data_IF_795910603565
#
_entry.id   IF_795910603565
#
_cell.length_a   1.000
_cell.length_b   1.000
_cell.length_c   1.000
_cell.angle_alpha   90.00
_cell.angle_beta   90.00
_cell.angle_gamma   90.00
#
_symmetry.space_group_name_H-M   'P 1'
#
loop_
_entity.id
_entity.type
_entity.pdbx_description
1 polymer ?
#
# COMPACT_ATOMS: atom_id res chain seq x y z
N UNK A 1 17.60 23.26 -10.24
CA UNK A 1 18.66 23.73 -11.36
C UNK A 1 19.41 22.29 -11.85
N UNK A 2 18.88 22.19 -13.36
CA UNK A 2 19.63 21.43 -14.11
C UNK A 2 20.96 21.63 -14.36
N UNK A 3 22.36 20.99 -14.14
CA UNK A 3 23.89 21.31 -14.20
C UNK A 3 23.95 20.22 -15.42
N UNK A 4 24.00 19.86 -16.42
CA UNK A 4 24.16 19.55 -17.78
C UNK A 4 23.20 20.37 -18.45
N UNK A 5 24.67 20.96 -19.20
CA UNK A 5 24.52 22.26 -20.39
C UNK A 5 24.75 21.24 -21.70
N UNK A 6 23.47 21.41 -22.46
CA UNK A 6 23.47 20.89 -23.96
C UNK A 6 23.55 22.42 -24.51
N UNK A 7 24.65 22.04 -25.13
CA UNK A 7 24.65 23.14 -26.44
C UNK A 7 23.61 23.04 -27.71
N UNK A 8 23.42 22.00 -27.88
CA UNK A 8 22.50 21.69 -29.22
C UNK A 8 21.15 22.44 -29.14
N UNK A 9 21.18 23.44 -30.52
CA UNK A 9 19.87 24.02 -30.50
C UNK A 9 18.82 23.18 -30.72
N UNK A 10 18.91 21.87 -31.09
CA UNK A 10 17.31 20.91 -31.29
C UNK A 10 17.27 20.30 -30.17
N UNK A 11 16.04 20.75 -29.77
CA UNK A 11 15.53 20.05 -28.22
C UNK A 11 14.35 18.65 -29.10
N UNK A 12 13.60 18.36 -30.16
CA UNK A 12 13.02 18.01 -30.72
C UNK A 12 13.56 16.55 -31.55
N UNK A 13 12.85 15.35 -31.92
CA UNK A 13 12.68 14.50 -32.59
C UNK A 13 11.42 13.49 -33.25
N UNK A 14 11.38 14.00 -34.16
CA UNK A 14 12.65 13.16 -35.49
C UNK A 14 13.34 14.79 -35.50
N UNK A 15 14.07 14.98 -36.40
CA UNK A 15 15.28 15.97 -36.71
C UNK A 15 16.05 15.79 -38.30
N UNK A 16 15.69 16.45 -38.88
CA UNK A 16 16.80 16.55 -40.35
C UNK A 16 18.08 17.22 -39.93
N UNK A 17 18.58 17.81 -38.92
CA UNK A 17 19.44 18.40 -38.49
C UNK A 17 20.41 17.78 -37.17
N UNK A 18 19.32 16.78 -36.16
CA UNK A 18 20.07 16.32 -35.21
C UNK A 18 20.38 14.84 -35.73
N UNK A 19 21.43 14.09 -35.83
CA UNK A 19 21.43 12.49 -36.18
C UNK A 19 21.31 11.68 -35.01
N UNK A 20 21.03 12.31 -34.13
CA UNK A 20 20.04 11.53 -33.07
C UNK A 20 18.76 10.19 -34.03
N UNK A 21 19.25 8.80 -33.31
CA UNK A 21 18.09 7.66 -33.65
C UNK A 21 17.82 7.43 -32.88
N UNK A 22 16.69 6.43 -32.89
CA UNK A 22 16.18 5.38 -31.96
C UNK A 22 17.36 4.39 -31.71
N UNK A 23 17.63 3.71 -30.95
CA UNK A 23 17.84 2.50 -30.39
C UNK A 23 16.88 1.41 -31.06
N UNK A 24 18.38 0.41 -31.37
CA UNK A 24 17.55 -0.65 -32.17
C UNK A 24 16.28 -1.44 -31.21
N UNK A 25 15.55 -1.98 -31.47
CA UNK A 25 14.18 -2.68 -30.52
C UNK A 25 14.83 -4.19 -29.69
N UNK A 26 14.50 -4.47 -28.80
CA UNK A 26 14.93 -5.60 -28.25
C UNK A 26 13.80 -6.23 -28.02
N UNK A 27 13.14 -7.37 -28.48
CA UNK A 27 11.93 -7.94 -27.96
C UNK A 27 10.70 -7.99 -26.94
N UNK A 28 10.08 -6.82 -26.50
CA UNK A 28 8.97 -6.76 -25.30
C UNK A 28 8.10 -7.67 -25.69
N UNK A 29 7.75 -8.82 -25.10
CA UNK A 29 6.49 -9.82 -25.34
C UNK A 29 5.76 -8.96 -25.27
N UNK A 30 4.63 -9.53 -26.38
CA UNK A 30 3.03 -9.16 -26.18
C UNK A 30 2.36 -9.13 -25.29
N UNK A 31 1.90 -8.11 -24.43
CA UNK A 31 0.65 -8.59 -23.35
C UNK A 31 -0.49 -8.99 -24.14
N UNK A 32 -1.45 -9.99 -23.99
CA UNK A 32 -3.03 -10.37 -24.21
C UNK A 32 -3.74 -9.86 -23.38
N UNK A 33 -4.29 -8.84 -23.60
CA UNK A 33 -5.15 -7.78 -22.77
C UNK A 33 -6.70 -8.42 -23.15
N UNK A 34 -7.26 -8.47 -22.20
CA UNK A 34 -8.82 -9.10 -22.27
C UNK A 34 -9.53 -8.03 -21.12
N UNK A 35 -11.20 -8.21 -21.39
CA UNK A 35 -11.56 -7.04 -20.75
C UNK A 35 -12.50 -5.66 -21.26
N UNK A 36 -12.64 -4.64 -20.56
CA UNK A 36 -12.93 -3.35 -20.63
C UNK A 36 -11.77 -2.51 -19.89
N UNK A 37 -11.21 -1.17 -20.73
CA UNK A 37 -10.61 -0.15 -19.78
C UNK A 37 -11.50 0.38 -18.97
N UNK A 38 -11.48 0.07 -17.68
CA UNK A 38 -12.83 0.44 -16.71
C UNK A 38 -11.85 1.21 -15.32
N UNK A 39 -12.38 1.81 -14.69
CA UNK A 39 -12.37 2.08 -13.31
C UNK A 39 -12.95 1.41 -12.34
N UNK A 40 -12.49 0.33 -11.98
CA UNK A 40 -12.90 -1.05 -10.83
C UNK A 40 -11.78 -1.11 -9.62
N UNK A 41 -12.16 -1.72 -8.92
CA UNK A 41 -11.83 -2.71 -7.56
C UNK A 41 -11.52 -4.21 -8.38
N UNK A 42 -9.94 -4.73 -8.01
CA UNK A 42 -10.08 -5.98 -8.40
C UNK A 42 -10.99 -6.71 -7.84
N UNK A 43 -11.30 -7.93 -7.90
CA UNK A 43 -12.17 -9.02 -7.68
C UNK A 43 -11.77 -9.36 -6.35
N UNK A 44 -10.66 -9.88 -6.58
CA UNK A 44 -9.78 -10.54 -5.45
C UNK A 44 -9.11 -10.13 -4.69
N UNK A 45 -9.14 -9.23 -3.41
CA UNK A 45 -9.14 -8.35 -2.86
C UNK A 45 -8.27 -9.13 -1.53
N UNK A 46 -9.03 -10.10 -0.92
CA UNK A 46 -8.18 -10.34 -0.02
C UNK A 46 -6.90 -10.40 0.87
N UNK A 47 -7.99 -8.53 1.55
CA UNK A 47 -7.13 -7.49 2.25
C UNK A 47 -6.65 -7.98 3.48
N UNK A 48 -6.92 -9.42 4.22
CA UNK A 48 -6.80 -9.79 5.79
C UNK A 48 -5.82 -10.95 6.08
N UNK A 49 -5.79 -12.02 4.77
CA UNK A 49 -4.97 -13.12 4.91
C UNK A 49 -3.67 -12.77 5.19
N UNK A 50 -2.87 -11.90 4.33
CA UNK A 50 -1.30 -11.96 4.65
C UNK A 50 -0.94 -11.44 6.00
N UNK A 51 -1.70 -9.72 5.92
CA UNK A 51 -1.43 -9.39 7.43
C UNK A 51 -1.73 -10.46 8.53
N UNK A 52 -3.07 -11.15 9.04
CA UNK A 52 -3.14 -12.17 9.38
C UNK A 52 -1.82 -13.14 9.51
N UNK A 53 -1.70 -13.76 8.59
CA UNK A 53 -0.28 -14.36 8.73
C UNK A 53 1.40 -14.13 9.38
N UNK A 54 0.97 -12.51 8.97
CA UNK A 54 2.44 -12.34 8.74
C UNK A 54 2.31 -11.69 10.74
N UNK A 55 0.97 -11.37 11.18
CA UNK A 55 1.02 -11.16 12.80
C UNK A 55 1.31 -12.03 13.69
N UNK A 56 1.03 -13.57 12.94
CA UNK A 56 1.04 -15.02 13.88
C UNK A 56 2.55 -15.64 13.26
N UNK A 57 3.01 -14.80 12.56
CA UNK A 57 4.75 -15.55 11.94
C UNK A 57 5.62 -14.72 13.31
N UNK A 58 4.93 -13.23 14.02
CA UNK A 58 6.19 -12.27 14.84
C UNK A 58 6.40 -14.05 16.08
N UNK A 59 7.40 -13.39 16.67
CA UNK A 59 7.70 -13.79 18.49
C UNK A 59 7.01 -12.86 19.03
N UNK A 60 6.21 -13.44 20.01
CA UNK A 60 5.65 -12.84 21.15
C UNK A 60 5.94 -11.26 21.54
N UNK A 61 6.89 -11.06 21.86
CA UNK A 61 7.68 -9.82 22.10
C UNK A 61 7.33 -8.53 21.08
N UNK A 62 7.78 -9.15 19.79
CA UNK A 62 7.55 -8.34 18.80
C UNK A 62 5.97 -7.99 19.04
N UNK A 63 5.13 -8.87 18.82
CA UNK A 63 3.73 -8.72 18.94
C UNK A 63 3.03 -7.86 19.99
N UNK A 64 3.92 -8.33 20.73
CA UNK A 64 3.62 -7.02 21.89
C UNK A 64 3.80 -5.44 21.43
N UNK A 65 5.07 -5.05 20.96
CA UNK A 65 5.68 -4.00 20.67
C UNK A 65 4.86 -3.89 19.61
N UNK A 66 4.11 -4.07 18.52
CA UNK A 66 3.29 -3.82 17.85
C UNK A 66 1.82 -3.73 18.37
N UNK A 67 1.32 -4.02 18.70
CA UNK A 67 -0.05 -3.48 19.70
C UNK A 67 0.23 -2.52 20.08
N UNK A 68 1.39 -2.14 20.91
CA UNK A 68 1.34 -0.89 21.76
C UNK A 68 1.74 0.32 21.31
N UNK A 69 2.45 0.19 19.81
CA UNK A 69 2.37 0.74 18.95
C UNK A 69 1.39 1.71 18.57
N UNK A 70 0.02 0.28 17.98
CA UNK A 70 -0.74 0.72 17.36
C UNK A 70 -1.77 1.49 18.18
N UNK A 71 -1.83 0.85 19.90
CA UNK A 71 -2.87 1.86 20.72
C UNK A 71 -2.69 3.01 20.60
N UNK A 72 -1.05 3.33 20.79
CA UNK A 72 -0.33 4.94 21.37
C UNK A 72 -1.05 5.66 19.52
N UNK A 73 -1.28 5.11 18.51
CA UNK A 73 -1.46 6.06 18.04
C UNK A 73 -3.08 6.06 17.26
N UNK A 74 -3.72 5.06 18.07
CA UNK A 74 -5.07 5.03 18.29
C UNK A 74 -6.06 5.38 19.06
N UNK A 75 -4.96 6.14 19.70
CA UNK A 75 -5.51 6.92 21.55
C UNK A 75 -5.42 8.22 20.97
N UNK A 76 -4.84 8.45 20.27
CA UNK A 76 -4.64 10.09 19.77
C UNK A 76 -5.58 10.74 19.95
N UNK A 77 -6.15 12.32 20.32
CA UNK A 77 -7.55 12.93 20.72
C UNK A 77 -8.37 13.31 19.38
N UNK A 78 -7.41 12.99 18.30
CA UNK A 78 -7.77 13.49 17.00
C UNK A 78 -8.40 12.29 16.15
N UNK A 79 -7.89 10.82 16.83
CA UNK A 79 -8.66 9.93 16.17
C UNK A 79 -10.29 9.49 16.44
N UNK A 80 -11.08 9.92 15.65
CA UNK A 80 -12.59 10.06 16.13
C UNK A 80 -13.16 8.01 16.32
N UNK A 81 -13.49 7.90 17.25
CA UNK A 81 -14.02 6.81 17.51
C UNK A 81 -14.30 5.89 16.69
N UNK A 82 -15.28 6.22 15.43
CA UNK A 82 -15.78 6.01 14.02
C UNK A 82 -14.44 5.08 13.48
N UNK A 83 -13.46 6.06 13.18
CA UNK A 83 -12.00 5.49 12.61
C UNK A 83 -11.33 4.87 13.44
N UNK A 84 -11.66 4.53 14.94
CA UNK A 84 -11.19 3.66 15.58
C UNK A 84 -11.50 2.30 15.95
N UNK A 85 -12.69 2.36 15.37
CA UNK A 85 -13.65 1.08 15.57
C UNK A 85 -13.87 0.48 14.06
N UNK A 86 -13.30 0.68 12.95
CA UNK A 86 -12.91 0.72 11.80
C UNK A 86 -11.49 0.02 11.66
N UNK A 87 -10.59 0.33 12.49
CA UNK A 87 -9.41 0.17 12.42
C UNK A 87 -9.31 -1.38 13.34
N UNK A 88 -10.07 -1.12 14.28
CA UNK A 88 -10.37 -2.67 15.23
C UNK A 88 -10.76 -3.70 14.73
N UNK A 89 -11.86 -3.48 13.71
CA UNK A 89 -12.65 -4.36 12.79
C UNK A 89 -11.51 -4.87 11.84
N UNK A 90 -10.87 -4.10 11.63
CA UNK A 90 -10.15 -4.50 9.94
C UNK A 90 -8.99 -5.90 10.97
N UNK A 91 -8.58 -4.85 12.04
CA UNK A 91 -7.48 -6.06 12.90
C UNK A 91 -8.01 -7.55 13.17
N UNK A 92 -9.25 -7.14 13.67
CA UNK A 92 -10.13 -8.32 14.30
C UNK A 92 -10.47 -9.61 12.53
N UNK A 93 -10.22 -9.00 11.86
CA UNK A 93 -10.70 -9.90 10.38
C UNK A 93 -9.45 -10.82 9.91
N UNK A 94 -8.03 -9.44 10.23
CA UNK A 94 -6.66 -10.13 10.06
C UNK A 94 -6.19 -11.26 11.01
N UNK A 95 -6.31 -11.17 12.52
CA UNK A 95 -6.70 -12.22 13.51
C UNK A 95 -7.17 -11.99 14.25
N UNK A 96 -7.99 -12.46 15.03
CA UNK A 96 -9.13 -12.38 16.20
C UNK A 96 -8.40 -12.01 17.28
N UNK A 97 -7.07 -12.57 18.23
CA UNK A 97 -6.19 -12.12 19.23
C UNK A 97 -5.77 -10.93 19.01
N UNK A 98 -5.98 -10.38 17.78
CA UNK A 98 -5.02 -8.83 17.88
C UNK A 98 -6.16 -7.90 17.90
N UNK A 99 -7.34 -7.93 17.17
CA UNK A 99 -8.59 -6.91 17.43
C UNK A 99 -8.90 -6.67 18.46
N UNK A 100 -8.88 -8.31 19.21
CA UNK A 100 -9.59 -8.42 20.82
C UNK A 100 -8.11 -7.48 21.65
N UNK A 101 -6.84 -7.89 21.40
CA UNK A 101 -5.51 -7.10 22.86
C UNK A 101 -5.27 -5.86 22.51
N UNK A 102 -6.09 -5.06 20.95
CA UNK A 102 -6.28 -3.78 20.70
C UNK A 102 -7.31 -3.41 21.18
N UNK A 103 -8.67 -4.01 20.92
CA UNK A 103 -9.87 -3.05 21.22
C UNK A 103 -10.10 -3.42 23.06
N UNK A 104 -9.66 -4.25 23.99
CA UNK A 104 -9.60 -3.76 25.12
C UNK A 104 -8.72 -3.03 25.32
N UNK A 105 -7.71 -2.54 25.01
CA UNK A 105 -6.39 -1.28 25.57
C UNK A 105 -7.10 -0.32 25.26
N UNK A 106 -8.09 0.13 24.29
CA UNK A 106 -9.07 1.46 23.94
C UNK A 106 -10.04 1.51 24.30
N UNK A 107 -10.40 0.38 25.15
CA UNK A 107 -11.80 0.80 26.14
C UNK A 107 -13.34 0.69 24.92
N UNK A 108 -12.91 0.31 23.53
CA UNK A 108 -13.87 0.03 22.38
C UNK A 108 -14.48 -1.11 22.46
N UNK A 109 -15.88 -1.25 22.90
CA UNK A 109 -16.70 -2.24 23.18
C UNK A 109 -16.68 -3.02 21.58
N UNK A 110 -16.39 -4.18 21.54
CA UNK A 110 -16.41 -5.04 19.96
C UNK A 110 -17.97 -5.08 19.78
N UNK A 111 -18.33 -4.77 18.45
CA UNK A 111 -19.59 -4.19 17.71
C UNK A 111 -19.53 -5.36 16.80
N UNK A 112 -20.27 -7.19 17.73
CA UNK A 112 -20.27 -7.93 16.69
C UNK A 112 -21.49 -7.92 15.81
#
# INVERSE_FOLDING_TARGET
>A
MNFMHRDEEIDYFPSRYDPARHAEQYPIPPVRLSGKRDKCVIEKENNFKQPGERYRSWAPDRQERFITRIVGALSDPRVTHEVRSIWVSYWSQADKSLGQKIASRLNVKPSY
#
